data_IF_159599427756
#
_entry.id   IF_159599427756
#
_cell.length_a   1.000
_cell.length_b   1.000
_cell.length_c   1.000
_cell.angle_alpha   90.00
_cell.angle_beta   90.00
_cell.angle_gamma   90.00
#
_symmetry.space_group_name_H-M   'P 1'
#
loop_
_entity.id
_entity.type
_entity.pdbx_description
1 polymer ?
#
# COMPACT_ATOMS: atom_id res chain seq x y z
N UNK A 1 -83.91 -13.14 31.26
CA UNK A 1 -82.95 -12.83 32.67
C UNK A 1 -81.61 -12.30 31.73
N UNK A 2 -81.27 -11.08 32.08
CA UNK A 2 -79.65 -10.46 31.67
C UNK A 2 -78.95 -10.51 32.46
N UNK A 3 -78.67 -11.96 32.86
CA UNK A 3 -77.42 -11.78 34.42
C UNK A 3 -76.79 -12.90 32.95
N UNK A 4 -75.34 -12.15 33.11
CA UNK A 4 -74.58 -12.47 32.36
C UNK A 4 -73.69 -11.71 31.26
N UNK A 5 -75.05 -11.14 30.66
CA UNK A 5 -74.62 -10.11 29.59
C UNK A 5 -73.47 -8.71 29.92
N UNK A 6 -73.37 -8.65 30.63
CA UNK A 6 -71.93 -7.25 30.81
C UNK A 6 -70.83 -8.36 31.08
N UNK A 7 -70.96 -9.27 31.96
CA UNK A 7 -69.82 -10.04 31.82
C UNK A 7 -69.22 -10.68 30.90
N UNK A 8 -69.90 -11.24 29.80
CA UNK A 8 -69.54 -11.63 28.65
C UNK A 8 -69.29 -10.51 27.71
N UNK A 9 -69.84 -9.37 27.84
CA UNK A 9 -68.95 -8.15 27.13
C UNK A 9 -67.62 -7.58 27.21
N UNK A 10 -68.14 -7.51 28.92
CA UNK A 10 -66.31 -6.96 29.43
C UNK A 10 -65.16 -7.99 29.11
N UNK A 11 -65.46 -9.52 29.41
CA UNK A 11 -64.31 -10.63 28.78
C UNK A 11 -64.47 -10.43 27.03
N UNK A 12 -65.34 -9.98 26.29
CA UNK A 12 -64.67 -9.85 24.57
C UNK A 12 -64.31 -8.53 24.27
N UNK A 13 -64.55 -7.65 24.98
CA UNK A 13 -63.66 -6.16 24.82
C UNK A 13 -62.25 -6.71 25.30
N UNK A 14 -62.03 -6.80 26.67
CA UNK A 14 -60.47 -7.61 26.95
C UNK A 14 -59.83 -8.85 25.99
N UNK A 15 -60.56 -9.25 25.50
CA UNK A 15 -60.04 -10.40 24.23
C UNK A 15 -59.48 -9.95 23.09
N UNK A 16 -60.51 -8.40 22.53
CA UNK A 16 -60.06 -7.66 21.51
C UNK A 16 -58.47 -7.11 21.54
N UNK A 17 -59.07 -6.17 22.91
CA UNK A 17 -57.16 -5.96 23.46
C UNK A 17 -56.43 -6.41 23.67
N UNK A 18 -56.58 -7.83 24.11
CA UNK A 18 -55.18 -8.64 24.06
C UNK A 18 -54.90 -9.54 22.56
N UNK A 19 -56.02 -9.43 21.81
CA UNK A 19 -55.35 -9.51 20.60
C UNK A 19 -55.00 -8.59 19.67
N UNK A 20 -55.22 -7.42 19.82
CA UNK A 20 -54.70 -6.35 19.17
C UNK A 20 -53.65 -6.12 20.14
N UNK A 21 -53.13 -6.20 20.92
CA UNK A 21 -51.79 -6.18 21.49
C UNK A 21 -50.87 -7.48 21.21
N UNK A 22 -51.29 -8.35 20.92
CA UNK A 22 -50.70 -9.59 20.67
C UNK A 22 -50.00 -9.16 19.21
N UNK A 23 -51.16 -8.69 18.28
CA UNK A 23 -50.45 -8.30 17.10
C UNK A 23 -49.87 -7.16 17.08
N UNK A 24 -49.65 -6.47 17.75
CA UNK A 24 -48.83 -5.24 17.80
C UNK A 24 -47.40 -5.68 18.36
N UNK A 25 -47.36 -7.07 19.13
CA UNK A 25 -46.28 -7.48 19.75
C UNK A 25 -45.43 -8.26 18.64
N UNK A 26 -46.42 -9.09 17.80
CA UNK A 26 -45.98 -10.13 17.15
C UNK A 26 -44.91 -9.17 15.87
N UNK A 27 -45.98 -7.77 15.45
CA UNK A 27 -45.25 -6.97 14.52
C UNK A 27 -43.68 -6.54 14.89
N UNK A 28 -43.94 -6.19 15.77
CA UNK A 28 -42.57 -5.44 16.82
C UNK A 28 -41.64 -6.35 16.64
N UNK A 29 -41.85 -7.76 16.98
CA UNK A 29 -41.09 -8.77 17.13
C UNK A 29 -40.65 -9.03 15.52
N UNK A 30 -41.17 -9.13 14.44
CA UNK A 30 -40.80 -9.04 12.97
C UNK A 30 -39.88 -8.03 12.63
N UNK A 31 -39.90 -7.05 12.81
CA UNK A 31 -39.04 -6.03 12.56
C UNK A 31 -37.64 -6.06 13.21
N UNK A 32 -37.66 -6.23 14.33
CA UNK A 32 -36.67 -6.74 15.10
C UNK A 32 -35.97 -7.51 14.80
N UNK A 33 -36.81 -8.26 14.04
CA UNK A 33 -36.01 -9.50 14.05
C UNK A 33 -34.94 -9.22 12.42
N UNK A 34 -35.98 -8.56 11.43
CA UNK A 34 -35.12 -8.49 10.39
C UNK A 34 -34.25 -7.37 10.85
N UNK A 35 -34.40 -6.09 11.61
CA UNK A 35 -32.93 -5.55 11.76
C UNK A 35 -32.01 -6.03 12.39
N UNK A 36 -32.62 -7.11 13.06
CA UNK A 36 -31.08 -8.32 13.38
C UNK A 36 -30.56 -9.09 12.33
N UNK A 37 -31.34 -9.19 11.27
CA UNK A 37 -30.79 -10.36 10.63
C UNK A 37 -29.88 -9.14 9.73
N UNK A 38 -30.21 -8.02 8.94
CA UNK A 38 -29.30 -7.02 8.15
C UNK A 38 -27.94 -6.27 8.91
N UNK A 39 -28.00 -6.74 10.12
CA UNK A 39 -27.12 -6.35 11.48
C UNK A 39 -26.22 -7.65 11.44
N UNK A 40 -26.42 -8.66 11.23
CA UNK A 40 -25.00 -9.79 11.31
C UNK A 40 -24.84 -10.05 9.89
N UNK A 41 -25.78 -9.77 9.20
CA UNK A 41 -25.09 -9.74 7.64
C UNK A 41 -23.90 -8.51 7.11
N UNK A 42 -24.16 -7.73 8.05
CA UNK A 42 -23.65 -6.48 8.04
C UNK A 42 -21.83 -6.73 8.59
N UNK A 43 -22.07 -7.52 9.88
CA UNK A 43 -20.79 -7.58 10.89
C UNK A 43 -20.62 -8.94 9.93
N UNK A 44 -20.84 -9.87 9.52
CA UNK A 44 -20.17 -11.06 8.60
C UNK A 44 -19.20 -10.41 7.63
N UNK A 45 -20.28 -9.32 6.92
CA UNK A 45 -18.94 -8.31 5.64
C UNK A 45 -18.17 -7.86 6.37
N UNK A 46 -18.03 -6.95 7.70
CA UNK A 46 -17.03 -6.58 8.45
C UNK A 46 -16.24 -7.27 8.81
N UNK A 47 -16.14 -8.61 9.23
CA UNK A 47 -14.99 -9.47 9.31
C UNK A 47 -14.37 -10.35 8.49
N UNK A 48 -15.28 -10.27 7.59
CA UNK A 48 -14.05 -10.55 6.56
C UNK A 48 -13.47 -9.89 5.66
N UNK A 49 -13.49 -8.70 5.93
CA UNK A 49 -12.99 -7.21 6.00
C UNK A 49 -11.17 -7.17 6.65
N UNK A 50 -11.75 -7.32 7.74
CA UNK A 50 -10.94 -7.42 8.98
C UNK A 50 -9.86 -8.33 9.10
N UNK A 51 -10.59 -9.53 8.64
CA UNK A 51 -9.47 -10.82 8.60
C UNK A 51 -8.89 -10.81 6.89
N UNK A 52 -8.91 -10.19 6.31
CA UNK A 52 -8.07 -10.26 4.95
C UNK A 52 -7.18 -9.13 5.25
N UNK A 53 -7.62 -7.67 6.26
CA UNK A 53 -6.79 -6.05 6.73
C UNK A 53 -5.29 -6.75 7.54
N UNK A 54 -6.47 -7.91 8.65
CA UNK A 54 -4.98 -8.52 9.65
C UNK A 54 -4.17 -9.81 9.11
N UNK A 55 -4.70 -9.95 7.77
CA UNK A 55 -3.34 -11.23 6.73
C UNK A 55 -2.51 -10.76 6.18
N UNK A 56 -3.08 -9.36 5.63
CA UNK A 56 -2.26 -8.24 4.70
C UNK A 56 -0.91 -7.43 5.39
N UNK A 57 -1.45 -7.08 6.69
CA UNK A 57 -1.07 -6.36 7.74
C UNK A 57 0.58 -7.73 8.51
N UNK A 58 -0.10 -8.44 8.25
CA UNK A 58 1.78 -9.54 8.78
C UNK A 58 2.44 -10.06 7.83
N UNK A 59 1.83 -9.60 6.33
CA UNK A 59 2.80 -9.78 5.62
C UNK A 59 3.74 -8.32 5.18
N UNK A 60 3.31 -6.97 5.25
CA UNK A 60 3.39 -5.89 5.19
C UNK A 60 4.89 -5.88 6.29
N UNK A 61 4.53 -6.40 7.17
CA UNK A 61 5.57 -6.64 8.30
C UNK A 61 6.43 -6.43 8.36
N UNK A 62 7.23 -7.86 7.09
CA UNK A 62 8.40 -8.56 6.81
C UNK A 62 8.97 -7.34 6.60
N UNK A 63 10.29 -7.00 7.41
CA UNK A 63 11.52 -5.73 7.09
C UNK A 63 12.47 -6.24 5.91
N UNK A 64 11.90 -7.03 4.84
CA UNK A 64 12.73 -7.72 3.65
C UNK A 64 12.85 -6.39 2.59
N UNK A 65 13.92 -6.20 2.12
CA UNK A 65 13.84 -4.79 1.14
C UNK A 65 14.68 -5.50 -0.43
N UNK A 66 15.18 -6.30 -0.45
CA UNK A 66 16.16 -7.07 -1.62
C UNK A 66 17.93 -6.62 -1.26
N UNK A 67 18.36 -7.30 -1.53
CA UNK A 67 20.06 -6.89 -1.35
C UNK A 67 20.21 -7.18 -2.76
N UNK A 68 19.86 -7.04 -4.12
CA UNK A 68 20.41 -6.91 -5.40
C UNK A 68 19.24 -6.09 -6.20
N UNK A 69 19.42 -5.62 -7.26
CA UNK A 69 18.59 -4.60 -8.03
C UNK A 69 17.28 -5.74 -8.22
N UNK A 70 17.96 -7.25 -9.03
CA UNK A 70 16.61 -7.90 -9.31
C UNK A 70 15.89 -8.55 -8.40
N UNK A 71 16.46 -8.56 -6.99
CA UNK A 71 15.47 -8.66 -5.83
C UNK A 71 14.54 -7.85 -5.54
N UNK A 72 15.09 -6.32 -5.78
CA UNK A 72 13.95 -5.01 -5.30
C UNK A 72 12.87 -4.87 -6.27
N UNK A 73 13.45 -5.01 -7.77
CA UNK A 73 12.17 -4.58 -8.51
C UNK A 73 10.95 -6.20 -8.23
N UNK A 74 11.74 -7.10 -8.11
CA UNK A 74 10.78 -8.16 -7.72
C UNK A 74 10.08 -8.04 -6.63
N UNK A 75 10.32 -7.25 -5.50
CA UNK A 75 9.32 -7.01 -4.38
C UNK A 75 8.52 -5.53 -4.77
N UNK A 76 9.28 -4.80 -5.28
CA UNK A 76 8.23 -3.90 -5.90
C UNK A 76 7.20 -4.21 -6.43
N UNK A 77 7.48 -5.40 -7.63
CA UNK A 77 6.14 -5.74 -8.58
C UNK A 77 5.26 -6.28 -7.61
N UNK A 78 5.63 -7.21 -6.76
CA UNK A 78 4.69 -8.04 -5.58
C UNK A 78 3.62 -6.80 -4.68
N UNK A 79 4.51 -5.72 -4.45
CA UNK A 79 3.88 -4.67 -3.67
C UNK A 79 2.99 -3.78 -4.47
N UNK A 80 3.16 -3.79 -6.19
CA UNK A 80 1.90 -3.05 -6.94
C UNK A 80 0.80 -4.24 -6.91
N UNK A 81 1.53 -5.22 -7.01
CA UNK A 81 0.11 -6.21 -7.21
C UNK A 81 -0.67 -6.29 -5.78
N UNK A 82 -0.13 -6.13 -4.54
CA UNK A 82 -0.70 -5.83 -3.64
C UNK A 82 -1.43 -4.50 -3.24
N UNK A 83 -1.16 -3.58 -3.95
CA UNK A 83 -1.67 -2.12 -3.81
C UNK A 83 -2.99 -2.18 -4.90
N UNK A 84 -2.65 -2.71 -5.85
CA UNK A 84 -4.21 -3.19 -6.65
C UNK A 84 -5.11 -3.96 -5.89
N UNK A 85 -4.85 -4.98 -5.38
CA UNK A 85 -6.01 -5.56 -4.76
C UNK A 85 -6.16 -4.90 -3.25
N UNK A 86 -5.40 -4.09 -2.87
CA UNK A 86 -5.92 -2.94 -1.51
C UNK A 86 -6.95 -1.99 -2.02
N UNK A 87 -6.60 -1.30 -3.47
CA UNK A 87 -7.45 -0.45 -4.01
C UNK A 87 -8.88 -0.97 -3.91
N UNK A 88 -9.07 -2.56 -4.56
CA UNK A 88 -10.62 -2.99 -4.64
C UNK A 88 -11.29 -3.45 -2.75
N UNK A 89 -10.40 -3.80 -1.83
CA UNK A 89 -10.70 -3.79 -0.73
C UNK A 89 -11.01 -1.95 0.10
N UNK A 90 -10.25 -1.60 -0.50
CA UNK A 90 -11.21 -0.21 -0.23
C UNK A 90 -11.94 0.26 -0.43
N UNK A 91 -12.51 0.00 -1.67
CA UNK A 91 -14.40 0.26 -1.79
C UNK A 91 -14.54 -0.40 -1.56
N UNK A 92 -14.74 -2.04 -1.46
CA UNK A 92 -15.54 -2.78 -0.36
C UNK A 92 -16.19 -2.18 0.78
N UNK A 93 -14.61 -1.55 1.66
CA UNK A 93 -14.99 -1.15 3.20
C UNK A 93 -15.55 -0.10 2.92
N UNK A 94 -15.40 1.13 1.65
CA UNK A 94 -16.51 2.03 1.33
C UNK A 94 -17.73 1.84 1.76
N UNK A 95 -18.03 1.02 1.11
CA UNK A 95 -19.68 0.36 0.57
C UNK A 95 -20.07 -0.26 2.01
N UNK A 96 -19.26 -1.29 2.47
CA UNK A 96 -19.48 -1.95 3.61
C UNK A 96 -19.86 -0.21 4.97
N UNK A 97 -18.95 0.35 5.13
CA UNK A 97 -18.95 2.20 5.81
C UNK A 97 -20.85 2.53 5.51
N UNK A 98 -21.17 2.94 3.97
CA UNK A 98 -21.75 3.46 3.45
C UNK A 98 -23.23 2.55 4.18
N UNK A 99 -23.19 1.39 3.89
CA UNK A 99 -23.89 0.27 4.63
C UNK A 99 -25.07 0.50 5.74
N UNK A 100 -23.45 0.42 6.53
CA UNK A 100 -23.62 0.62 8.23
C UNK A 100 -24.10 2.26 8.41
N UNK A 101 -23.59 2.95 7.45
CA UNK A 101 -23.83 4.10 8.22
C UNK A 101 -25.45 4.37 8.22
N UNK A 102 -26.13 3.71 6.92
CA UNK A 102 -27.46 3.93 6.45
C UNK A 102 -28.39 3.24 7.72
N UNK A 103 -28.09 2.03 7.90
CA UNK A 103 -28.37 1.07 8.81
C UNK A 103 -28.75 1.88 10.25
N UNK A 104 -27.86 2.92 10.81
CA UNK A 104 -27.71 3.60 12.09
C UNK A 104 -28.48 4.62 11.58
N UNK A 105 -29.21 5.66 10.49
CA UNK A 105 -29.52 6.54 10.03
C UNK A 105 -30.97 5.85 9.72
N UNK A 106 -31.30 5.45 9.96
CA UNK A 106 -32.60 4.16 10.07
C UNK A 106 -33.33 3.71 11.12
N UNK A 107 -32.39 4.26 12.16
CA UNK A 107 -32.36 4.10 13.97
C UNK A 107 -32.56 2.34 13.98
N UNK A 108 -31.62 1.30 13.58
CA UNK A 108 -31.31 -0.02 13.65
C UNK A 108 -31.29 0.42 15.27
N UNK A 109 -31.84 -0.57 16.21
CA UNK A 109 -31.44 -1.23 17.45
C UNK A 109 -30.14 -1.40 18.10
N UNK A 110 -28.99 -1.77 17.06
CA UNK A 110 -27.80 -2.07 17.29
C UNK A 110 -26.68 -0.54 16.52
N UNK A 111 -27.70 0.92 16.93
CA UNK A 111 -26.78 1.75 16.25
C UNK A 111 -25.42 1.92 16.48
N UNK A 112 -24.91 1.92 17.68
CA UNK A 112 -24.28 2.21 18.95
C UNK A 112 -22.88 1.08 18.54
N UNK A 113 -23.26 -0.56 18.23
CA UNK A 113 -22.19 -1.20 18.32
C UNK A 113 -22.02 -1.44 16.30
N UNK A 114 -22.98 -0.94 15.66
CA UNK A 114 -22.67 -0.57 14.18
C UNK A 114 -21.19 0.52 13.99
N UNK A 115 -21.78 1.46 14.68
CA UNK A 115 -20.72 2.79 14.79
C UNK A 115 -19.85 2.09 15.23
N UNK A 116 -19.48 1.57 16.00
CA UNK A 116 -18.17 1.04 16.70
C UNK A 116 -17.06 0.10 15.81
N UNK A 117 -18.14 -0.47 15.18
CA UNK A 117 -17.62 -1.64 14.18
C UNK A 117 -16.84 -0.93 12.65
N UNK A 118 -17.41 0.34 12.44
CA UNK A 118 -17.20 1.31 11.44
C UNK A 118 -16.13 1.88 11.71
N UNK A 119 -15.94 2.24 12.98
CA UNK A 119 -14.59 3.35 13.45
C UNK A 119 -13.52 2.47 13.41
N UNK A 120 -13.54 0.85 13.77
CA UNK A 120 -12.61 -0.02 14.01
C UNK A 120 -12.07 -0.28 12.54
N UNK A 121 -13.23 -0.69 11.73
CA UNK A 121 -12.59 -0.93 10.40
C UNK A 121 -12.03 0.23 9.69
N UNK A 122 -12.39 1.39 9.95
CA UNK A 122 -11.87 2.42 9.24
C UNK A 122 -10.14 2.39 9.47
N UNK A 123 -10.18 2.50 10.92
CA UNK A 123 -9.08 2.60 11.80
C UNK A 123 -7.76 2.03 11.26
N UNK A 124 -8.38 0.58 11.07
CA UNK A 124 -7.26 -0.68 10.33
C UNK A 124 -7.15 -0.42 9.31
N UNK A 125 -8.32 0.00 8.12
CA UNK A 125 -7.52 0.20 6.71
C UNK A 125 -6.74 1.68 6.81
N UNK A 126 -7.09 2.47 7.13
CA UNK A 126 -5.95 3.75 7.31
C UNK A 126 -4.40 2.93 7.81
N UNK A 127 -4.33 2.32 9.11
CA UNK A 127 -3.10 1.49 9.63
C UNK A 127 -2.56 1.03 8.31
N UNK A 128 -3.25 -0.15 7.32
CA UNK A 128 -3.29 -0.90 6.52
C UNK A 128 -2.12 0.34 5.66
N UNK A 129 -3.17 1.35 5.06
CA UNK A 129 -2.11 2.19 3.92
C UNK A 129 -1.07 2.87 4.48
N UNK A 130 -1.09 3.33 5.69
CA UNK A 130 0.19 3.39 6.23
C UNK A 130 1.78 2.82 6.25
N UNK A 131 1.48 1.35 7.11
CA UNK A 131 2.31 0.65 6.10
C UNK A 131 2.54 0.34 5.22
N UNK A 132 1.82 0.01 4.05
CA UNK A 132 1.89 0.08 2.94
C UNK A 132 2.78 0.87 2.07
N UNK A 133 2.61 2.53 2.25
CA UNK A 133 3.19 3.41 2.11
C UNK A 133 4.55 3.65 2.27
N UNK A 134 4.63 2.86 3.95
CA UNK A 134 6.11 3.43 4.19
C UNK A 134 7.10 2.12 4.04
N UNK A 135 6.65 0.74 3.44
CA UNK A 135 7.05 -0.11 2.94
C UNK A 135 7.64 0.12 1.67
N UNK A 136 6.92 1.05 0.99
CA UNK A 136 6.60 1.24 -0.59
C UNK A 136 7.91 2.09 -0.57
N UNK A 137 8.14 3.12 0.45
CA UNK A 137 9.19 4.01 0.69
C UNK A 137 10.31 3.55 0.99
N UNK A 138 10.41 2.55 1.78
CA UNK A 138 11.67 1.71 2.15
C UNK A 138 12.35 0.78 0.55
N UNK A 139 11.01 0.42 -0.23
CA UNK A 139 11.69 -0.41 -1.14
C UNK A 139 11.99 0.49 -2.39
N UNK A 140 11.57 1.50 -2.86
CA UNK A 140 12.08 3.00 -3.51
C UNK A 140 13.42 3.37 -2.96
N UNK A 141 13.51 3.72 -1.98
CA UNK A 141 14.92 3.70 -1.21
C UNK A 141 16.21 3.18 -1.45
N UNK A 142 15.56 1.71 -1.20
CA UNK A 142 16.74 0.40 -1.19
C UNK A 142 16.89 0.34 -2.74
N UNK A 143 16.06 0.54 -3.60
CA UNK A 143 16.43 0.36 -5.27
C UNK A 143 16.91 1.52 -5.87
N UNK A 144 16.93 2.53 -4.88
CA UNK A 144 17.82 3.99 -5.50
C UNK A 144 18.99 3.67 -5.00
N UNK A 145 19.60 3.35 -3.50
CA UNK A 145 20.87 3.01 -3.22
C UNK A 145 21.70 1.85 -4.37
N UNK A 146 20.85 0.28 -4.40
CA UNK A 146 21.68 -0.27 -5.39
C UNK A 146 21.57 0.22 -6.61
N UNK A 147 21.07 1.36 -7.00
CA UNK A 147 21.06 1.60 -8.66
C UNK A 147 22.47 2.78 -8.06
N UNK A 148 22.70 3.64 -7.09
CA UNK A 148 23.89 4.23 -7.14
C UNK A 148 25.12 3.13 -6.81
N UNK A 149 24.64 2.31 -6.15
CA UNK A 149 26.00 1.57 -6.08
C UNK A 149 26.75 0.54 -7.16
N UNK A 150 25.53 0.32 -8.00
CA UNK A 150 25.88 -0.64 -9.37
C UNK A 150 26.74 0.90 -10.20
N UNK A 151 26.16 1.95 -10.36
CA UNK A 151 26.71 3.00 -10.84
C UNK A 151 27.87 3.13 -10.77
N UNK A 152 28.36 3.32 -9.33
CA UNK A 152 29.75 3.58 -9.04
C UNK A 152 30.91 2.52 -9.35
N UNK A 153 30.33 0.87 -9.20
CA UNK A 153 31.05 0.20 -9.85
C UNK A 153 31.69 0.16 -11.47
N UNK A 154 30.60 0.59 -12.16
CA UNK A 154 30.89 0.78 -13.73
C UNK A 154 31.37 2.21 -14.06
N UNK A 155 31.50 2.83 -13.07
CA UNK A 155 32.21 4.46 -13.12
C UNK A 155 33.81 3.73 -12.84
N UNK A 156 33.83 3.02 -11.73
CA UNK A 156 35.20 2.45 -11.08
C UNK A 156 35.41 1.66 -12.35
N UNK A 157 35.16 1.10 -13.00
CA UNK A 157 35.25 -0.38 -13.81
C UNK A 157 36.09 0.19 -15.33
N UNK A 158 35.12 1.55 -15.49
CA UNK A 158 35.62 2.34 -16.29
C UNK A 158 37.02 3.01 -16.37
N UNK A 159 36.93 3.64 -15.55
CA UNK A 159 38.15 4.39 -15.07
C UNK A 159 39.31 3.57 -14.34
N UNK A 160 39.44 2.30 -14.55
CA UNK A 160 40.42 1.66 -13.91
C UNK A 160 40.90 0.85 -15.27
N UNK A 161 39.68 0.79 -16.45
CA UNK A 161 40.06 0.45 -18.02
C UNK A 161 41.12 1.77 -18.74
N UNK A 162 40.57 2.93 -18.58
CA UNK A 162 41.15 3.66 -19.19
C UNK A 162 42.23 4.10 -18.20
N UNK A 163 42.93 4.06 -17.31
CA UNK A 163 43.53 4.10 -16.57
C UNK A 163 44.90 3.34 -17.17
N UNK A 164 44.90 2.05 -17.08
CA UNK A 164 45.97 1.57 -18.23
C UNK A 164 45.94 1.21 -19.91
N UNK A 165 45.14 2.33 -20.43
CA UNK A 165 45.38 2.68 -21.72
C UNK A 165 46.05 3.66 -21.18
N UNK A 166 46.14 5.06 -20.82
CA UNK A 166 46.89 6.27 -20.79
C UNK A 166 48.10 5.90 -20.11
N UNK A 167 48.21 5.13 -18.95
CA UNK A 167 49.57 4.49 -18.85
C UNK A 167 50.78 4.42 -19.83
N UNK A 168 50.53 3.96 -21.07
CA UNK A 168 51.51 3.25 -21.76
C UNK A 168 52.49 4.94 -22.42
N UNK A 169 53.84 4.08 -21.99
CA UNK A 169 54.68 5.30 -22.60
C UNK A 169 55.49 4.99 -24.32
N UNK A 170 54.28 4.18 -24.88
CA UNK A 170 54.11 4.53 -26.33
C UNK A 170 54.38 5.36 -27.06
N UNK A 171 55.36 6.60 -27.37
CA UNK A 171 54.60 7.73 -28.11
C UNK A 171 55.15 7.39 -29.70
N UNK A 172 55.67 6.41 -30.20
CA UNK A 172 55.91 6.10 -31.30
C UNK A 172 57.44 6.72 -31.78
N UNK A 173 57.80 5.81 -32.65
CA UNK A 173 59.26 5.58 -33.42
C UNK A 173 59.09 6.73 -34.39
N UNK A 174 58.02 7.17 -35.28
CA UNK A 174 58.07 7.42 -36.38
C UNK A 174 56.79 8.79 -36.99
N UNK A 175 56.98 9.56 -37.80
CA UNK A 175 55.82 9.94 -38.26
C UNK A 175 54.34 9.36 -38.45
N UNK A 176 54.68 8.34 -38.96
CA UNK A 176 53.40 7.11 -39.10
C UNK A 176 52.47 6.79 -37.60
N UNK A 177 53.31 5.95 -36.88
CA UNK A 177 53.09 5.49 -35.77
C UNK A 177 52.54 7.24 -35.01
N UNK A 178 53.27 7.95 -34.42
CA UNK A 178 53.15 8.88 -33.75
C UNK A 178 51.69 9.63 -34.41
N UNK A 179 51.37 9.48 -35.70
CA UNK A 179 49.66 10.33 -36.27
C UNK A 179 48.84 9.40 -36.38
N UNK A 180 49.42 7.84 -35.93
CA UNK A 180 48.67 6.83 -35.55
C UNK A 180 48.06 6.61 -34.48
N UNK A 181 49.09 7.20 -33.26
CA UNK A 181 48.48 7.26 -31.84
C UNK A 181 48.06 8.81 -31.76
N UNK A 182 48.10 9.76 -31.92
CA UNK A 182 47.37 11.04 -31.98
C UNK A 182 45.90 10.60 -32.49
N UNK A 183 45.64 9.74 -33.42
CA UNK A 183 44.27 9.45 -34.03
C UNK A 183 43.68 8.73 -32.57
N UNK A 184 44.16 7.97 -32.15
CA UNK A 184 44.29 6.66 -31.22
C UNK A 184 43.44 7.68 -29.55
N UNK A 185 44.29 8.79 -29.33
CA UNK A 185 44.44 9.70 -28.18
C UNK A 185 42.89 10.86 -28.68
N UNK A 186 42.52 11.60 -29.66
CA UNK A 186 41.83 12.02 -30.11
C UNK A 186 40.12 10.85 -30.03
N UNK A 187 40.12 9.37 -30.36
CA UNK A 187 39.14 8.98 -30.29
C UNK A 187 39.12 8.59 -28.46
N UNK A 188 40.15 8.43 -27.72
CA UNK A 188 40.11 7.99 -26.03
C UNK A 188 39.67 9.52 -26.00
N UNK A 189 39.61 11.00 -25.90
CA UNK A 189 39.51 11.94 -25.46
C UNK A 189 37.62 12.14 -26.11
N UNK A 190 37.36 11.84 -27.03
CA UNK A 190 36.02 11.71 -27.59
C UNK A 190 34.91 11.15 -26.52
N UNK A 191 35.66 9.53 -26.55
CA UNK A 191 34.78 8.44 -25.06
C UNK A 191 34.96 8.87 -23.91
N UNK A 192 36.27 9.77 -23.08
CA UNK A 192 36.18 10.94 -22.09
C UNK A 192 35.09 11.49 -21.85
N UNK A 193 35.14 12.47 -23.01
CA UNK A 193 33.98 13.43 -22.61
C UNK A 193 32.86 12.84 -22.88
N UNK A 194 32.15 11.69 -23.73
CA UNK A 194 30.91 11.10 -23.75
C UNK A 194 30.44 10.79 -22.19
N UNK A 195 31.77 10.02 -21.78
CA UNK A 195 31.72 8.93 -20.10
C UNK A 195 31.46 10.35 -19.00
N UNK A 196 31.86 11.39 -19.03
CA UNK A 196 31.66 12.33 -17.85
C UNK A 196 30.51 12.50 -18.30
N UNK A 197 29.44 12.87 -19.34
CA UNK A 197 27.83 13.27 -19.70
C UNK A 197 27.28 12.10 -18.60
N UNK A 198 27.92 11.13 -19.64
CA UNK A 198 26.82 9.52 -19.18
C UNK A 198 26.92 9.07 -17.81
N UNK A 199 28.37 9.00 -17.35
CA UNK A 199 28.58 7.92 -16.60
C UNK A 199 28.60 9.18 -15.17
N UNK A 200 29.72 9.78 -15.30
CA UNK A 200 30.33 11.14 -14.02
C UNK A 200 28.71 11.84 -13.73
N UNK A 201 28.54 12.40 -14.55
CA UNK A 201 27.22 13.45 -14.22
C UNK A 201 26.09 12.93 -13.76
N UNK A 202 25.51 11.60 -14.31
CA UNK A 202 24.82 10.51 -13.88
C UNK A 202 24.81 9.85 -12.64
N UNK A 203 25.73 9.80 -11.83
CA UNK A 203 25.85 8.89 -10.70
C UNK A 203 25.96 10.18 -9.39
N UNK A 204 26.49 11.49 -10.35
CA UNK A 204 26.46 12.81 -9.18
C UNK A 204 25.25 12.99 -8.96
N UNK A 205 24.30 13.43 -10.15
CA UNK A 205 22.58 13.90 -9.86
C UNK A 205 22.10 12.75 -8.76
N UNK A 206 22.42 11.29 -8.91
CA UNK A 206 21.59 10.43 -7.98
C UNK A 206 22.18 10.25 -7.15
N UNK A 207 24.01 10.57 -6.77
CA UNK A 207 24.20 11.03 -5.10
C UNK A 207 23.40 12.46 -4.71
N UNK A 208 23.06 13.62 -5.36
CA UNK A 208 22.15 14.29 -5.13
C UNK A 208 20.77 14.70 -4.42
N UNK A 209 20.28 13.79 -5.55
CA UNK A 209 18.92 13.47 -5.20
C UNK A 209 18.83 12.45 -3.80
N UNK A 210 19.69 11.69 -3.79
CA UNK A 210 19.85 10.88 -2.63
C UNK A 210 19.91 11.32 -1.55
N UNK A 211 20.87 12.68 -1.17
CA UNK A 211 21.12 13.23 0.07
C UNK A 211 20.43 14.00 0.22
N UNK A 212 19.78 14.76 -1.09
CA UNK A 212 18.30 15.95 -0.53
C UNK A 212 17.25 15.39 -0.18
N UNK A 213 17.17 14.66 -0.30
CA UNK A 213 16.31 13.34 -0.07
C UNK A 213 16.11 12.63 2.00
N UNK A 214 16.98 12.69 2.54
CA UNK A 214 17.65 12.65 3.20
C UNK A 214 17.38 11.22 3.56
N UNK A 215 18.24 10.42 2.41
CA UNK A 215 18.51 8.80 2.55
C UNK A 215 18.92 8.13 3.65
N UNK A 216 18.60 6.95 4.18
CA UNK A 216 19.23 6.36 5.34
C UNK A 216 20.34 5.95 5.24
N UNK A 217 20.96 5.93 3.84
CA UNK A 217 22.67 5.66 3.57
C UNK A 217 23.18 6.87 3.11
N UNK A 218 22.58 8.42 3.29
CA UNK A 218 23.36 9.70 3.09
C UNK A 218 24.66 9.47 3.47
N UNK A 219 24.77 8.96 4.67
CA UNK A 219 26.47 8.90 4.94
C UNK A 219 27.30 7.86 4.89
N UNK A 220 27.08 7.18 3.85
CA UNK A 220 27.90 5.90 2.82
C UNK A 220 27.81 6.34 1.76
N UNK A 221 27.08 7.02 1.06
CA UNK A 221 26.76 7.91 0.21
C UNK A 221 27.58 9.22 0.07
N UNK A 222 27.61 9.30 0.64
CA UNK A 222 28.27 10.96 1.04
C UNK A 222 30.05 10.48 0.99
N UNK A 223 30.83 9.64 1.47
CA UNK A 223 32.12 9.05 1.83
C UNK A 223 32.68 9.24 0.07
#
# INVERSE_FOLDING_TARGET
SNLGVPEIEQRLQALEQNWHDLKRMATLRGNKLEESLVFQQFLAKVEEEEAWISEKHQLLSIEDYGDTMAAVQGLLKKHDAFEADFAVHRERCADIINAGQQLVAEGNHHSDGIQQRLQQLSTRLDALDGSARRRKGKLLDNSAYLQFMWKADVVESWIADKEVQVRSDDYGRDLSSVSTLLTKQETFDAGLAAFEQEGIQSITQLKDQLTASNHNQTSAISK
#
